data_IF_185469613994
#
_entry.id   IF_185469613994
#
_cell.length_a   1.000
_cell.length_b   1.000
_cell.length_c   1.000
_cell.angle_alpha   90.00
_cell.angle_beta   90.00
_cell.angle_gamma   90.00
#
_symmetry.space_group_name_H-M   'P 1'
#
loop_
_entity.id
_entity.type
_entity.pdbx_description
1 polymer ?
#
# COMPACT_ATOMS: atom_id res chain seq x y z
N UNK A 1 38.67 -37.22 -39.05
CA UNK A 1 39.17 -36.82 -37.79
C UNK A 1 39.43 -35.39 -37.75
N UNK A 2 38.20 -34.74 -36.95
CA UNK A 2 38.13 -33.47 -37.11
C UNK A 2 37.36 -32.82 -35.99
N UNK A 3 38.09 -32.11 -35.39
CA UNK A 3 36.97 -31.54 -33.78
C UNK A 3 35.90 -31.03 -33.60
N UNK A 4 35.35 -31.05 -32.72
CA UNK A 4 33.86 -30.39 -32.10
C UNK A 4 34.04 -29.49 -31.43
N UNK A 5 33.78 -28.17 -32.15
CA UNK A 5 33.63 -26.95 -31.51
C UNK A 5 32.27 -27.00 -30.32
N UNK A 6 32.40 -27.78 -29.04
CA UNK A 6 31.42 -27.99 -28.34
C UNK A 6 31.27 -25.96 -27.75
N UNK A 7 30.14 -25.36 -28.57
CA UNK A 7 29.69 -24.44 -27.62
C UNK A 7 29.10 -24.68 -26.27
N UNK A 8 30.06 -24.39 -25.50
CA UNK A 8 29.76 -23.81 -24.03
C UNK A 8 28.33 -22.30 -23.81
N UNK A 9 27.06 -22.41 -24.15
CA UNK A 9 26.55 -21.42 -24.18
C UNK A 9 26.56 -21.05 -22.69
N UNK A 10 26.90 -20.26 -22.18
CA UNK A 10 27.20 -19.33 -20.69
C UNK A 10 25.62 -18.97 -20.87
N UNK A 11 24.55 -19.55 -20.28
CA UNK A 11 23.04 -19.05 -19.69
C UNK A 11 23.66 -18.17 -18.80
N UNK A 12 23.18 -16.30 -19.32
CA UNK A 12 23.26 -15.36 -18.44
C UNK A 12 22.02 -15.68 -17.68
N UNK A 13 21.94 -15.97 -16.34
CA UNK A 13 20.96 -15.39 -16.00
C UNK A 13 20.94 -14.09 -15.96
N UNK A 14 19.73 -13.91 -16.63
CA UNK A 14 18.71 -12.23 -16.51
C UNK A 14 18.67 -12.02 -15.03
N UNK A 15 19.35 -11.74 -14.19
CA UNK A 15 19.06 -11.03 -13.38
C UNK A 15 17.59 -10.11 -13.06
N UNK A 16 16.26 -9.91 -12.65
CA UNK A 16 15.42 -9.29 -12.85
C UNK A 16 15.93 -7.69 -12.34
N UNK A 17 15.92 -7.08 -13.31
CA UNK A 17 16.43 -5.48 -12.92
C UNK A 17 15.52 -5.33 -12.13
N UNK A 18 15.50 -4.81 -10.78
CA UNK A 18 14.48 -4.33 -9.79
C UNK A 18 14.69 -2.68 -10.75
N UNK A 19 13.66 -2.48 -11.27
CA UNK A 19 13.20 -1.27 -11.44
C UNK A 19 12.22 -0.65 -9.97
N UNK A 20 13.49 0.25 -9.13
CA UNK A 20 12.99 0.76 -8.20
C UNK A 20 11.85 2.25 -8.38
N UNK A 21 10.97 2.37 -8.23
CA UNK A 21 10.31 3.87 -8.53
C UNK A 21 10.51 4.62 -6.79
N UNK A 22 10.50 5.33 -6.69
CA UNK A 22 10.71 6.55 -5.31
C UNK A 22 9.51 7.06 -5.46
N UNK A 23 8.99 7.08 -4.14
CA UNK A 23 7.75 8.05 -3.64
C UNK A 23 8.53 8.77 -2.41
N UNK A 24 7.40 9.90 -2.52
CA UNK A 24 8.02 10.81 -1.16
C UNK A 24 7.37 11.25 -0.82
N UNK A 25 6.40 10.63 0.10
CA UNK A 25 5.23 10.66 0.86
C UNK A 25 5.09 11.94 1.99
N UNK A 26 4.08 12.51 2.12
CA UNK A 26 4.35 13.63 3.10
C UNK A 26 3.69 12.74 4.88
N UNK A 27 4.18 12.92 5.56
CA UNK A 27 3.80 12.19 7.19
C UNK A 27 4.16 12.97 8.03
N UNK A 28 3.42 12.84 9.08
CA UNK A 28 3.39 13.51 10.32
C UNK A 28 4.61 13.03 11.27
N UNK A 29 5.73 14.45 12.03
CA UNK A 29 6.67 14.18 12.12
C UNK A 29 6.90 13.14 13.65
N UNK A 30 5.67 13.10 14.36
CA UNK A 30 5.64 11.17 14.77
C UNK A 30 5.87 10.13 14.20
N UNK A 31 5.13 10.14 13.07
CA UNK A 31 5.16 8.71 12.20
C UNK A 31 6.65 8.29 11.60
N UNK A 32 7.36 9.80 11.55
CA UNK A 32 8.32 9.74 10.69
C UNK A 32 9.25 8.74 12.58
N UNK A 33 9.51 9.65 13.50
CA UNK A 33 10.35 8.97 14.55
C UNK A 33 9.77 7.80 15.02
N UNK A 34 8.63 7.35 14.94
CA UNK A 34 8.63 5.95 14.74
C UNK A 34 9.30 5.06 14.16
N UNK A 35 9.01 5.21 12.68
CA UNK A 35 9.79 4.88 11.83
C UNK A 35 11.04 4.53 12.29
N UNK A 36 11.89 5.75 12.37
CA UNK A 36 13.31 5.48 12.76
C UNK A 36 13.71 4.45 13.95
N UNK A 37 12.55 4.32 15.42
CA UNK A 37 12.71 3.46 16.36
C UNK A 37 12.78 2.39 15.57
N UNK A 38 11.59 1.75 15.04
CA UNK A 38 11.27 0.32 14.35
C UNK A 38 12.73 -0.13 13.50
N UNK A 39 12.83 0.81 12.84
CA UNK A 39 14.49 0.45 11.76
C UNK A 39 15.52 0.31 12.45
N UNK A 40 15.83 1.00 13.72
CA UNK A 40 16.89 0.73 14.65
C UNK A 40 16.62 -0.66 15.37
N UNK A 41 15.16 -1.01 15.91
CA UNK A 41 14.87 -1.80 16.68
C UNK A 41 14.85 -3.23 15.97
N UNK A 42 14.20 -2.97 14.41
CA UNK A 42 15.07 -4.93 13.81
C UNK A 42 16.39 -4.80 13.07
N UNK A 43 17.23 -3.59 13.10
CA UNK A 43 18.30 -3.26 12.36
C UNK A 43 18.10 -3.53 10.90
N UNK A 44 17.00 -2.22 10.28
CA UNK A 44 16.37 -2.50 9.08
C UNK A 44 16.67 -0.88 8.69
N UNK A 45 16.90 -0.66 6.93
CA UNK A 45 16.52 0.41 6.62
C UNK A 45 15.13 0.82 7.08
N UNK A 46 15.46 2.31 6.62
CA UNK A 46 13.94 3.11 6.83
C UNK A 46 12.73 2.70 5.48
N UNK A 47 13.26 2.17 4.67
CA UNK A 47 12.60 2.27 3.49
C UNK A 47 12.26 0.87 3.32
N UNK A 48 13.19 -0.40 3.97
CA UNK A 48 12.48 -1.54 4.05
C UNK A 48 11.31 -1.48 5.22
N UNK A 49 11.58 -0.81 5.92
CA UNK A 49 10.36 -0.98 7.04
C UNK A 49 9.10 -0.55 6.54
N UNK A 50 8.79 0.50 5.72
CA UNK A 50 7.99 1.17 5.49
C UNK A 50 7.16 0.69 3.81
N UNK A 51 8.19 -0.54 3.29
CA UNK A 51 7.95 -1.27 2.37
C UNK A 51 7.18 -2.70 3.27
N UNK A 52 7.71 -3.26 3.93
CA UNK A 52 7.24 -4.25 4.50
C UNK A 52 5.75 -4.23 5.33
N UNK A 53 5.60 -2.38 5.80
CA UNK A 53 4.21 -2.11 6.16
C UNK A 53 3.42 -2.07 4.86
N UNK A 54 3.43 -1.58 3.80
CA UNK A 54 2.74 -0.80 2.77
C UNK A 54 2.46 -2.15 2.48
N UNK A 55 3.33 -3.55 1.81
CA UNK A 55 2.97 -4.57 1.49
C UNK A 55 2.33 -5.76 2.43
N UNK A 56 2.38 -5.43 3.94
CA UNK A 56 1.33 -6.16 4.43
C UNK A 56 -0.40 -5.16 4.26
N UNK A 57 -0.09 -4.23 4.26
CA UNK A 57 -1.34 -3.28 4.43
C UNK A 57 -2.14 -3.69 3.01
N UNK A 58 -1.45 -3.76 1.60
CA UNK A 58 -1.98 -3.61 0.73
C UNK A 58 -2.41 -5.29 0.27
N UNK A 59 -1.84 -6.42 1.27
CA UNK A 59 -1.65 -7.92 0.55
C UNK A 59 -2.94 -8.13 1.37
N UNK A 60 -3.03 -7.25 2.82
CA UNK A 60 -4.48 -7.65 3.65
C UNK A 60 -5.29 -7.27 3.24
N UNK A 61 -5.05 -6.11 2.33
CA UNK A 61 -6.31 -5.25 1.68
C UNK A 61 -6.81 -6.21 0.53
N UNK A 62 -7.81 -7.11 0.91
CA UNK A 62 -8.55 -7.61 0.24
C UNK A 62 -9.31 -6.05 -0.46
N UNK A 63 -9.28 -6.12 -1.66
CA UNK A 63 -9.31 -4.64 -2.15
C UNK A 63 -10.85 -4.14 -1.83
N UNK A 64 -10.37 -2.79 -0.78
CA UNK A 64 -11.45 -2.36 -0.08
C UNK A 64 -12.02 -1.48 -1.52
N UNK A 65 -13.32 -1.88 -1.73
CA UNK A 65 -14.79 -1.48 -2.47
C UNK A 65 -13.90 0.34 -2.93
N UNK A 66 -13.67 0.60 -3.99
CA UNK A 66 -13.85 1.63 -4.40
C UNK A 66 -14.81 2.58 -3.71
N UNK A 67 -15.98 1.97 -3.45
CA UNK A 67 -17.01 2.99 -2.99
C UNK A 67 -17.04 3.23 -1.92
N UNK A 68 -15.69 2.10 -1.01
CA UNK A 68 -15.86 2.53 0.37
C UNK A 68 -14.40 3.63 0.86
N UNK A 69 -13.29 3.46 -0.61
CA UNK A 69 -12.49 4.69 -0.26
C UNK A 69 -12.70 5.81 -0.70
N UNK A 70 -13.81 5.99 -1.74
CA UNK A 70 -14.56 7.14 -2.40
C UNK A 70 -15.21 8.07 -1.14
N UNK A 71 -16.01 6.88 -0.39
CA UNK A 71 -16.73 7.51 0.56
C UNK A 71 -15.59 7.92 1.98
N UNK A 72 -14.34 6.95 1.98
CA UNK A 72 -13.68 7.52 3.28
C UNK A 72 -12.97 9.33 2.48
N UNK A 73 -12.82 9.33 1.32
CA UNK A 73 -12.16 11.05 0.77
C UNK A 73 -12.85 11.70 0.94
N UNK A 74 -14.28 11.51 0.84
CA UNK A 74 -15.86 12.31 0.92
C UNK A 74 -15.68 13.02 2.25
N UNK A 75 -15.47 11.99 3.37
CA UNK A 75 -15.76 12.00 4.64
C UNK A 75 -14.65 13.29 5.19
N UNK A 76 -13.23 13.08 4.86
CA UNK A 76 -12.07 13.73 4.98
C UNK A 76 -12.03 15.10 4.37
N UNK A 77 -12.70 15.63 3.64
CA UNK A 77 -12.96 16.46 2.43
C UNK A 77 -14.05 16.84 2.93
N UNK A 78 -15.23 16.84 3.73
CA UNK A 78 -16.68 17.80 4.13
C UNK A 78 -15.81 17.32 5.48
N UNK A 79 -14.86 18.80 6.05
CA UNK A 79 -14.66 19.20 7.58
C UNK A 79 -15.95 20.04 7.80
N UNK A 80 -17.34 19.38 7.54
CA UNK A 80 -18.54 20.42 8.08
C UNK A 80 -19.40 19.90 8.92
N UNK A 81 -19.74 20.02 10.08
CA UNK A 81 -20.53 18.59 10.89
C UNK A 81 -21.61 18.47 10.38
N UNK A 82 -22.47 19.31 9.34
CA UNK A 82 -23.93 19.27 8.58
C UNK A 82 -23.38 18.06 7.79
N UNK A 83 -22.51 18.12 6.59
CA UNK A 83 -22.25 17.08 5.64
C UNK A 83 -22.11 15.66 6.15
N UNK A 84 -21.26 15.31 7.61
CA UNK A 84 -21.02 13.89 8.36
C UNK A 84 -22.39 14.32 8.79
N UNK A 85 -23.42 14.49 9.01
CA UNK A 85 -24.83 14.10 9.77
C UNK A 85 -25.27 13.84 8.21
N UNK A 86 -25.14 14.45 7.21
CA UNK A 86 -25.74 14.19 5.68
C UNK A 86 -25.95 12.53 5.32
N UNK A 87 -24.39 12.30 5.63
CA UNK A 87 -23.58 10.90 4.98
C UNK A 87 -24.18 9.93 5.68
N UNK A 88 -24.31 9.99 7.25
CA UNK A 88 -24.32 9.22 8.07
C UNK A 88 -26.14 8.86 7.84
N UNK A 89 -27.27 9.85 7.27
CA UNK A 89 -27.96 9.99 7.33
C UNK A 89 -28.44 8.79 6.26
N UNK A 90 -27.57 9.16 5.05
CA UNK A 90 -27.63 7.81 3.40
C UNK A 90 -27.18 6.78 4.08
N UNK A 91 -26.11 6.14 4.75
CA UNK A 91 -25.90 5.14 4.90
C UNK A 91 -26.68 4.59 6.08
N UNK A 92 -27.59 5.28 6.79
CA UNK A 92 -28.79 4.40 7.58
C UNK A 92 -29.83 4.15 6.58
N UNK A 93 -29.94 5.14 5.57
CA UNK A 93 -31.14 4.80 4.77
C UNK A 93 -31.19 3.58 3.57
N UNK A 94 -29.78 3.77 3.54
CA UNK A 94 -29.26 2.59 2.65
C UNK A 94 -29.15 1.16 3.58
N UNK A 95 -29.57 0.53 4.52
CA UNK A 95 -29.83 -0.52 5.58
C UNK A 95 -31.02 -0.99 5.08
N UNK A 96 -30.96 -1.90 4.28
CA UNK A 96 -32.02 -2.74 3.91
C UNK A 96 -32.61 -3.79 4.94
N UNK A 97 -31.47 -3.93 6.30
CA UNK A 97 -31.53 -5.15 6.72
C UNK A 97 -33.67 -5.29 7.58
N UNK A 98 -33.75 -3.90 7.78
CA UNK A 98 -34.85 -4.24 8.46
C UNK A 98 -36.20 -4.10 7.86
N UNK A 99 -36.13 -3.91 6.40
CA UNK A 99 -37.51 -4.19 5.99
C UNK A 99 -38.06 -5.30 5.64
N UNK A 100 -39.21 -5.55 6.44
CA UNK A 100 -40.40 -6.88 5.83
C UNK A 100 -41.25 -5.97 5.60
#
# INVERSE_FOLDING_TARGET
>A
MYDIPTSKGRRTMSRPRKTSVVVTPRVSSGLSRRIEREARRRRHTKSEVVRKILEAALTTSEAADPSDEARRQSLLVSGRRSEKEALRFVEHAGDQRGWR
#
